data_IF_046069470990
#
_entry.id   IF_046069470990
#
_cell.length_a   1.000
_cell.length_b   1.000
_cell.length_c   1.000
_cell.angle_alpha   90.00
_cell.angle_beta   90.00
_cell.angle_gamma   90.00
#
_symmetry.space_group_name_H-M   'P 1'
#
loop_
_entity.id
_entity.type
_entity.pdbx_description
1 polymer ?
#
# COMPACT_ATOMS: atom_id res chain seq x y z
N UNK A 1 8.43 -7.60 -9.79
CA UNK A 1 9.58 -6.88 -8.71
C UNK A 1 8.85 -6.42 -7.44
N UNK A 2 9.54 -7.10 -6.56
CA UNK A 2 8.83 -5.91 -5.63
C UNK A 2 9.02 -4.57 -4.91
N UNK A 3 7.71 -3.95 -4.82
CA UNK A 3 7.56 -2.01 -4.70
C UNK A 3 8.25 -1.77 -3.17
N UNK A 4 9.61 -2.39 -2.90
CA UNK A 4 10.09 -2.02 -1.69
C UNK A 4 10.74 -0.89 -1.50
N UNK A 5 11.05 0.11 -2.77
CA UNK A 5 11.60 1.16 -3.14
C UNK A 5 10.29 2.10 -3.26
N UNK A 6 10.76 4.00 -3.02
CA UNK A 6 9.75 4.35 -3.61
C UNK A 6 9.64 4.55 -5.22
N UNK A 7 8.22 4.04 -5.30
CA UNK A 7 7.59 4.28 -6.95
C UNK A 7 7.13 5.51 -6.75
N UNK A 8 7.91 6.17 -8.05
CA UNK A 8 7.51 7.41 -8.44
C UNK A 8 6.64 7.24 -9.48
N UNK A 9 5.60 8.40 -9.20
CA UNK A 9 4.05 8.25 -10.76
C UNK A 9 4.24 10.28 -10.81
N UNK A 10 3.64 9.72 -11.66
CA UNK A 10 2.97 11.51 -12.23
C UNK A 10 1.77 12.00 -11.34
N UNK A 11 1.27 13.01 -10.66
CA UNK A 11 -0.26 13.39 -10.19
C UNK A 11 -1.33 12.91 -11.02
N UNK A 12 -1.71 12.30 -10.47
CA UNK A 12 -2.90 11.36 -11.22
C UNK A 12 -2.95 10.44 -12.29
N UNK A 13 -2.03 9.80 -11.87
CA UNK A 13 -1.42 8.07 -12.15
C UNK A 13 -1.92 7.40 -11.40
N UNK A 14 -1.89 6.09 -11.44
CA UNK A 14 -2.62 4.70 -10.84
C UNK A 14 -1.18 3.93 -10.17
N UNK A 15 -0.86 4.65 -9.01
CA UNK A 15 0.07 3.40 -8.34
C UNK A 15 -0.50 2.64 -8.15
N UNK A 16 0.56 1.21 -8.86
CA UNK A 16 0.29 -0.43 -8.17
C UNK A 16 1.56 -1.12 -7.31
N UNK A 17 1.07 -0.86 -6.07
CA UNK A 17 1.75 -1.40 -4.96
C UNK A 17 1.78 -2.88 -5.13
N UNK A 18 2.91 -3.49 -5.06
CA UNK A 18 2.91 -5.03 -5.11
C UNK A 18 3.60 -5.75 -4.29
N UNK A 19 3.26 -6.80 -3.23
CA UNK A 19 3.96 -7.57 -2.27
C UNK A 19 3.80 -9.00 -2.43
N UNK A 20 4.93 -9.85 -1.32
CA UNK A 20 4.55 -10.95 -1.41
C UNK A 20 3.81 -11.48 -0.39
N UNK A 21 2.74 -12.21 -1.14
CA UNK A 21 1.40 -12.79 -0.27
C UNK A 21 2.17 -13.98 0.74
N UNK A 22 1.67 -14.19 1.79
CA UNK A 22 1.39 -15.48 2.72
C UNK A 22 0.66 -16.39 2.12
N UNK A 23 1.22 -17.38 1.36
CA UNK A 23 -0.02 -18.37 0.70
C UNK A 23 -0.77 -19.08 1.25
N UNK A 24 -1.60 -18.19 2.14
CA UNK A 24 -2.47 -18.65 2.63
C UNK A 24 -4.45 -17.98 2.32
N UNK A 25 -4.97 -18.72 2.26
CA UNK A 25 -6.12 -17.88 1.26
C UNK A 25 -6.69 -17.53 2.60
N UNK A 26 -7.01 -17.69 3.73
CA UNK A 26 -7.65 -17.34 4.94
C UNK A 26 -7.45 -16.13 5.45
N UNK A 27 -6.00 -15.68 4.57
CA UNK A 27 -5.93 -14.42 5.51
C UNK A 27 -6.31 -13.24 4.33
N UNK A 28 -6.30 -11.92 4.65
CA UNK A 28 -6.63 -10.29 3.85
C UNK A 28 -5.18 -9.79 4.63
N UNK A 29 -5.30 -8.80 3.61
CA UNK A 29 -4.38 -7.47 3.84
C UNK A 29 -5.23 -6.40 4.19
N UNK A 30 -4.46 -5.54 5.07
CA UNK A 30 -4.95 -4.52 5.25
C UNK A 30 -4.15 -3.41 4.48
N UNK A 31 -4.68 -2.68 3.39
CA UNK A 31 -3.56 -1.72 2.77
C UNK A 31 -3.88 -0.29 3.37
N UNK A 32 -3.14 0.50 3.55
CA UNK A 32 -3.10 1.74 4.31
C UNK A 32 -2.59 3.27 3.31
N UNK A 33 -3.00 4.04 2.68
CA UNK A 33 -1.98 5.24 2.50
C UNK A 33 -2.33 6.43 3.56
N UNK A 34 -1.03 6.50 3.44
CA UNK A 34 -1.21 8.17 4.15
C UNK A 34 -0.12 9.00 3.51
N UNK A 35 -0.90 10.15 3.56
CA UNK A 35 -0.06 11.22 3.22
C UNK A 35 0.49 12.12 3.99
N UNK A 36 1.61 12.81 3.78
CA UNK A 36 2.63 13.20 4.67
C UNK A 36 2.09 13.76 6.06
N UNK A 37 1.01 14.74 5.45
CA UNK A 37 0.61 15.31 7.00
C UNK A 37 -0.31 14.28 7.83
N UNK A 38 -0.18 13.18 7.90
CA UNK A 38 -1.00 12.15 8.79
C UNK A 38 -2.21 11.72 8.50
N UNK A 39 -2.97 12.28 7.38
CA UNK A 39 -3.84 12.11 6.90
C UNK A 39 -4.14 10.50 6.28
N UNK A 40 -4.77 9.42 6.61
CA UNK A 40 -5.36 8.51 5.63
C UNK A 40 -5.92 8.49 4.53
N UNK A 41 -5.13 8.54 3.52
CA UNK A 41 -6.61 8.81 2.11
C UNK A 41 -7.12 7.80 1.85
N UNK A 42 -6.15 6.51 1.40
CA UNK A 42 -6.57 5.26 1.17
C UNK A 42 -6.74 4.29 2.38
N UNK A 43 -8.04 3.33 2.32
CA UNK A 43 -7.61 2.25 3.36
C UNK A 43 -8.58 1.38 2.85
N UNK A 44 -8.30 0.19 2.46
CA UNK A 44 -8.64 -1.13 2.03
C UNK A 44 -8.48 -2.49 2.66
N UNK A 45 -9.12 -3.69 2.62
CA UNK A 45 -8.93 -4.68 2.74
C UNK A 45 -9.20 -5.93 1.51
N UNK A 46 -8.06 -6.31 0.98
CA UNK A 46 -7.34 -6.87 0.03
C UNK A 46 -7.57 -8.40 0.23
N UNK A 47 -8.31 -9.28 -0.36
CA UNK A 47 -7.81 -10.80 -0.23
C UNK A 47 -6.70 -11.10 -0.89
N UNK A 48 -5.62 -12.58 0.03
CA UNK A 48 -4.42 -12.49 0.03
C UNK A 48 -4.00 -13.21 -1.65
N UNK A 49 -4.95 -13.51 -2.97
CA UNK A 49 -5.01 -13.61 -4.21
C UNK A 49 -4.66 -12.44 -4.54
N UNK A 50 -5.15 -11.47 -4.37
CA UNK A 50 -4.56 -10.08 -4.45
C UNK A 50 -3.20 -9.50 -4.23
N UNK A 51 -2.00 -9.52 -5.38
CA UNK A 51 -0.81 -9.86 -4.93
C UNK A 51 -0.42 -7.78 -5.50
N UNK A 52 -1.62 -7.21 -5.60
CA UNK A 52 -1.66 -5.71 -6.10
C UNK A 52 -2.58 -5.03 -5.56
N UNK A 53 -2.65 -3.59 -5.46
CA UNK A 53 -3.52 -2.52 -5.00
C UNK A 53 -3.30 -1.40 -6.02
N UNK A 54 -4.29 -1.32 -6.46
CA UNK A 54 -4.11 -0.05 -7.07
C UNK A 54 -4.60 1.24 -6.77
N UNK A 55 -4.03 2.66 -6.45
CA UNK A 55 -4.28 3.79 -5.65
C UNK A 55 -3.90 4.89 -6.95
N UNK A 56 -5.17 5.39 -6.77
CA UNK A 56 -5.66 6.78 -7.60
C UNK A 56 -5.43 7.99 -7.05
N UNK A 57 -5.53 7.81 -5.77
CA UNK A 57 -5.53 9.40 -4.99
C UNK A 57 -4.40 10.44 -4.85
N UNK A 58 -3.53 10.24 -5.57
CA UNK A 58 -2.55 10.84 -5.67
C UNK A 58 -2.30 12.08 -6.97
N UNK A 59 -2.71 13.15 -6.02
CA UNK A 59 -3.81 14.56 -6.89
C UNK A 59 -2.26 15.50 -6.68
N UNK A 60 -1.37 15.68 -5.68
CA UNK A 60 -0.98 16.65 -5.20
C UNK A 60 0.51 16.38 -5.72
N UNK A 61 1.28 16.54 -6.77
CA UNK A 61 2.74 16.65 -7.08
C UNK A 61 3.83 17.08 -5.69
N UNK A 62 4.46 16.74 -5.59
CA UNK A 62 6.04 16.94 -4.48
C UNK A 62 5.67 16.23 -3.13
N UNK A 63 4.64 15.43 -3.01
CA UNK A 63 4.48 14.87 -2.03
C UNK A 63 4.75 12.97 -2.02
N UNK A 64 5.43 12.68 -0.80
CA UNK A 64 5.54 11.02 -0.75
C UNK A 64 4.49 10.69 0.12
N UNK A 65 3.87 9.52 -0.27
CA UNK A 65 2.70 8.95 0.39
C UNK A 65 3.48 7.96 1.05
N UNK A 66 3.12 7.55 2.54
CA UNK A 66 3.31 6.04 2.66
C UNK A 66 2.44 5.27 2.52
N UNK A 67 2.80 4.21 2.46
CA UNK A 67 1.52 3.45 2.01
C UNK A 67 2.56 1.92 3.20
N UNK A 68 1.32 1.24 3.47
CA UNK A 68 1.55 0.12 4.29
C UNK A 68 0.47 -0.78 4.37
N UNK A 69 1.32 -2.39 4.53
CA UNK A 69 0.43 -3.45 4.10
C UNK A 69 0.32 -4.65 5.52
N UNK A 70 -0.53 -4.72 6.22
CA UNK A 70 -0.58 -6.00 7.39
C UNK A 70 -1.32 -6.79 7.00
N UNK A 71 -1.14 -8.05 7.14
CA UNK A 71 -1.95 -8.93 7.22
C UNK A 71 -2.75 -8.93 8.20
N UNK A 72 -4.22 -8.95 8.07
CA UNK A 72 -5.64 -9.37 8.97
C UNK A 72 -5.50 -10.69 9.38
N UNK A 73 -4.91 -10.74 11.26
CA UNK A 73 -5.36 -12.23 11.31
C UNK A 73 -6.30 -12.09 12.42
N UNK A 74 -7.15 -13.14 12.46
CA UNK A 74 -8.27 -12.67 13.09
C UNK A 74 -7.32 -13.27 14.60
N UNK A 75 -6.45 -14.03 14.89
CA UNK A 75 -5.93 -14.80 16.19
C UNK A 75 -4.29 -15.10 15.75
N UNK A 76 -3.36 -14.11 15.07
CA UNK A 76 -2.01 -14.40 14.98
C UNK A 76 -1.49 -13.19 15.57
N UNK A 77 0.22 -13.52 16.03
CA UNK A 77 0.80 -12.40 16.71
C UNK A 77 1.68 -11.38 15.34
N UNK A 78 1.09 -10.44 15.80
CA UNK A 78 1.23 -9.07 15.18
C UNK A 78 2.62 -9.18 13.65
N UNK A 79 2.02 -9.62 12.66
CA UNK A 79 3.39 -9.75 11.81
C UNK A 79 3.52 -7.96 11.63
N UNK A 80 4.57 -8.30 11.42
CA UNK A 80 5.35 -6.91 11.10
C UNK A 80 4.67 -6.10 9.54
N UNK A 81 4.21 -4.87 9.35
CA UNK A 81 4.00 -3.98 8.73
C UNK A 81 4.84 -4.54 7.38
N UNK A 82 4.28 -4.32 5.76
CA UNK A 82 5.31 -4.20 4.54
C UNK A 82 5.21 -2.50 4.41
N UNK A 83 6.39 -1.66 4.84
CA UNK A 83 5.73 -0.38 4.48
C UNK A 83 6.32 -0.14 2.81
N UNK A 84 6.25 0.85 2.29
CA UNK A 84 7.25 1.84 1.25
C UNK A 84 5.96 3.14 1.09
N UNK A 85 7.01 4.03 -0.06
CA UNK A 85 7.19 4.75 -0.57
C UNK A 85 6.57 5.24 -1.67
N UNK A 86 5.35 6.24 -1.90
CA UNK A 86 4.69 6.91 -3.47
C UNK A 86 5.45 8.11 -3.72
N UNK A 87 6.10 8.61 -4.33
CA UNK A 87 6.80 9.97 -4.56
C UNK A 87 5.81 10.27 -5.59
N UNK A 88 4.88 11.69 -5.88
CA UNK A 88 4.55 12.28 -6.91
C UNK A 88 5.11 13.23 -7.09
N UNK A 89 5.68 12.97 -8.67
CA UNK A 89 6.23 14.02 -8.95
C UNK A 89 5.45 14.78 -10.40
N UNK A 90 5.72 15.65 -11.16
CA UNK A 90 5.30 16.19 -12.30
C UNK A 90 5.57 15.45 -13.08
#
# INVERSE_FOLDING_TARGET
ELNRAGQEITAGEVARIHWNAIPDPAYAYRVRLTHPNGQVVEEAVVQADAYAFAADQFVSVGFTYRWEIQPVLEEAPACPAIVGEIIVRN
#
